data_IF_118580085778
#
_entry.id   IF_118580085778
#
_cell.length_a   1.000
_cell.length_b   1.000
_cell.length_c   1.000
_cell.angle_alpha   90.00
_cell.angle_beta   90.00
_cell.angle_gamma   90.00
#
_symmetry.space_group_name_H-M   'P 1'
#
loop_
_entity.id
_entity.type
_entity.pdbx_description
1 polymer ?
#
# COMPACT_ATOMS: atom_id res chain seq x y z
N UNK A 1 -14.30 3.53 16.88
CA UNK A 1 -15.67 2.89 17.27
C UNK A 1 -16.72 2.32 16.12
N UNK A 2 -16.63 3.42 15.19
CA UNK A 2 -17.57 3.21 14.18
C UNK A 2 -17.30 2.20 12.80
N UNK A 3 -15.50 2.17 12.71
CA UNK A 3 -15.12 1.35 11.64
C UNK A 3 -14.51 -0.32 12.22
N UNK A 4 -15.06 -0.48 13.44
CA UNK A 4 -15.13 -2.02 14.04
C UNK A 4 -13.52 -2.32 14.08
N UNK A 5 -12.30 -1.79 14.17
CA UNK A 5 -11.43 -1.67 14.03
C UNK A 5 -10.77 -2.14 15.08
N UNK A 6 -10.20 -3.53 15.32
CA UNK A 6 -9.14 -3.86 16.57
C UNK A 6 -7.93 -2.80 16.31
N UNK A 7 -7.43 -2.26 17.14
CA UNK A 7 -6.00 -1.53 17.51
C UNK A 7 -5.95 -2.10 18.92
N UNK A 8 -5.78 -3.56 19.72
CA UNK A 8 -4.83 -3.77 20.36
C UNK A 8 -3.52 -3.79 20.24
N UNK A 9 -3.18 -4.02 18.70
CA UNK A 9 -1.54 -4.09 18.40
C UNK A 9 -1.08 -2.77 18.23
N UNK A 10 -2.11 -1.46 18.48
CA UNK A 10 -1.43 -0.07 18.87
C UNK A 10 -0.71 0.19 19.59
N UNK A 11 0.72 0.51 19.31
CA UNK A 11 1.35 1.53 20.44
C UNK A 11 0.76 2.43 20.81
N UNK A 12 0.66 2.86 22.08
CA UNK A 12 0.29 4.62 22.55
C UNK A 12 1.55 5.29 23.20
N UNK A 13 1.43 6.12 23.14
CA UNK A 13 2.30 7.49 22.68
C UNK A 13 1.78 8.93 23.49
N UNK A 14 2.15 9.55 24.19
CA UNK A 14 1.63 10.78 24.48
C UNK A 14 2.36 11.73 23.30
N UNK A 15 2.98 11.64 22.68
CA UNK A 15 3.27 12.45 21.60
C UNK A 15 2.02 12.81 21.02
N UNK A 16 2.77 13.93 20.38
CA UNK A 16 1.25 14.54 19.00
C UNK A 16 1.61 13.35 17.95
N UNK A 17 0.61 12.96 17.08
CA UNK A 17 0.45 12.57 16.16
C UNK A 17 0.81 13.39 14.85
N UNK A 18 1.49 12.51 13.97
CA UNK A 18 1.43 13.27 12.42
C UNK A 18 0.57 13.71 11.66
N UNK A 19 0.71 15.06 11.42
CA UNK A 19 -0.17 15.78 10.64
C UNK A 19 0.01 16.00 9.52
N UNK A 20 -0.76 15.82 8.11
CA UNK A 20 -0.39 16.13 6.94
C UNK A 20 -1.22 17.37 6.55
N UNK A 21 -0.62 18.18 6.20
CA UNK A 21 -1.25 19.57 5.05
C UNK A 21 -1.54 19.09 3.89
N UNK A 22 -2.72 19.39 3.20
CA UNK A 22 -2.65 19.41 1.94
C UNK A 22 -3.47 20.68 1.30
N UNK A 23 -2.21 21.54 0.64
CA UNK A 23 -3.04 22.65 -0.24
C UNK A 23 -2.81 22.09 -2.04
N UNK A 24 -4.01 22.71 -2.07
CA UNK A 24 -4.07 22.41 -3.68
C UNK A 24 -3.71 23.90 -4.42
N UNK A 25 -2.97 23.26 -5.42
CA UNK A 25 -2.23 24.37 -6.34
C UNK A 25 -2.63 24.46 -7.74
N UNK A 26 -3.57 25.34 -8.43
CA UNK A 26 -4.11 24.99 -9.75
C UNK A 26 -4.81 23.59 -9.72
N UNK A 27 -5.33 22.77 -8.43
CA UNK A 27 -5.88 21.06 -8.92
C UNK A 27 -4.55 20.19 -8.62
N UNK A 28 -3.55 20.44 -8.26
CA UNK A 28 -3.01 19.48 -7.82
C UNK A 28 -1.98 19.55 -6.91
N UNK A 29 -2.32 18.67 -5.73
CA UNK A 29 -2.17 18.82 -4.06
C UNK A 29 -0.55 18.40 -4.33
N UNK A 30 -0.53 18.91 -3.06
CA UNK A 30 0.97 19.71 -2.47
C UNK A 30 1.01 19.01 -1.47
N UNK A 31 1.84 18.03 -0.27
CA UNK A 31 1.73 18.12 0.76
C UNK A 31 3.01 18.66 1.87
N UNK A 32 2.54 19.13 2.82
CA UNK A 32 3.46 19.37 3.98
C UNK A 32 3.19 18.57 5.12
N UNK A 33 4.13 17.62 5.78
CA UNK A 33 3.90 16.54 6.72
C UNK A 33 4.66 17.83 8.09
N UNK A 34 4.35 17.41 9.05
CA UNK A 34 4.74 17.58 10.34
C UNK A 34 4.79 16.46 11.10
N UNK A 35 5.66 15.97 11.22
CA UNK A 35 6.38 14.53 11.53
C UNK A 35 7.29 14.48 12.82
N UNK A 36 7.87 15.49 13.06
CA UNK A 36 9.10 15.79 14.20
C UNK A 36 8.41 15.45 15.77
N UNK A 37 9.15 14.83 15.92
CA UNK A 37 8.76 14.18 17.50
C UNK A 37 7.61 13.30 17.94
N UNK A 38 6.71 13.05 16.91
CA UNK A 38 5.57 12.62 16.67
C UNK A 38 5.52 10.92 17.48
N UNK A 39 4.71 10.28 17.48
CA UNK A 39 4.39 9.09 18.25
C UNK A 39 4.52 8.40 16.63
N UNK A 40 4.19 8.95 15.43
CA UNK A 40 4.35 7.51 14.12
C UNK A 40 5.38 7.82 13.75
N UNK A 41 6.36 8.62 14.09
CA UNK A 41 8.11 9.22 13.73
C UNK A 41 9.11 8.17 14.31
N UNK A 42 8.53 8.38 15.62
CA UNK A 42 9.38 7.90 17.24
C UNK A 42 9.30 6.55 17.25
N UNK A 43 8.27 5.69 16.99
CA UNK A 43 7.90 4.20 16.86
C UNK A 43 8.92 3.30 16.83
N UNK A 44 9.23 2.63 17.45
CA UNK A 44 10.90 2.03 17.86
C UNK A 44 10.79 0.65 18.21
N UNK A 45 11.80 -0.40 18.20
CA UNK A 45 11.44 -1.90 18.62
C UNK A 45 10.41 -2.35 19.51
N UNK A 46 10.86 -1.60 20.36
CA UNK A 46 9.87 -1.65 21.96
C UNK A 46 8.54 -1.77 21.65
N UNK A 47 7.97 -0.56 20.34
CA UNK A 47 6.67 -0.60 20.42
C UNK A 47 6.01 -1.77 19.63
N UNK A 48 6.45 -2.69 18.95
CA UNK A 48 6.52 -3.94 18.15
C UNK A 48 5.38 -4.54 19.00
N UNK A 49 4.30 -4.92 18.16
CA UNK A 49 3.79 -6.37 19.22
C UNK A 49 4.19 -7.40 18.61
N UNK A 50 4.08 -8.88 19.52
CA UNK A 50 4.00 -9.75 19.53
C UNK A 50 2.40 -10.31 18.91
N UNK A 51 2.64 -10.49 17.54
CA UNK A 51 1.64 -10.91 16.97
C UNK A 51 0.75 -12.36 16.95
N UNK A 52 -0.29 -12.74 17.24
CA UNK A 52 -0.62 -14.15 17.39
C UNK A 52 -1.17 -14.75 15.99
N UNK A 53 -1.65 -15.90 15.82
CA UNK A 53 -1.78 -16.71 14.41
C UNK A 53 -2.99 -16.34 14.02
N UNK A 54 -3.82 -15.32 14.57
CA UNK A 54 -5.17 -14.72 13.67
C UNK A 54 -4.60 -13.51 12.61
N UNK A 55 -3.33 -13.11 12.42
CA UNK A 55 -3.05 -12.25 12.03
C UNK A 55 -2.23 -12.76 11.15
N UNK A 56 -2.99 -12.84 9.58
CA UNK A 56 -2.47 -13.81 8.48
C UNK A 56 -1.71 -12.78 7.44
N UNK A 57 -1.85 -11.55 7.64
CA UNK A 57 -1.27 -10.17 6.81
C UNK A 57 -0.97 -9.09 6.94
N UNK A 58 0.47 -8.91 6.39
CA UNK A 58 0.71 -7.46 7.43
C UNK A 58 0.58 -6.48 6.27
N UNK A 59 0.53 -5.07 5.99
CA UNK A 59 0.48 -3.87 5.38
C UNK A 59 1.50 -2.74 5.71
N UNK A 60 2.25 -2.65 4.49
CA UNK A 60 3.58 -1.37 5.11
C UNK A 60 3.22 -0.48 3.94
N UNK A 61 2.96 0.53 4.08
CA UNK A 61 3.14 1.76 3.21
C UNK A 61 3.52 2.91 3.64
N UNK A 62 3.53 3.93 2.80
CA UNK A 62 3.29 5.32 2.69
C UNK A 62 4.63 6.03 3.75
N UNK A 63 4.69 7.55 4.41
CA UNK A 63 5.50 8.10 4.55
C UNK A 63 5.81 7.37 5.87
N UNK A 64 6.04 6.82 6.35
CA UNK A 64 6.23 5.34 7.61
C UNK A 64 7.87 4.72 7.21
N UNK A 65 7.63 4.42 5.77
CA UNK A 65 8.76 3.89 5.71
C UNK A 65 9.68 4.96 5.18
N UNK A 66 9.57 6.09 5.80
CA UNK A 66 10.85 7.08 5.06
C UNK A 66 11.87 7.36 6.27
N UNK A 67 11.12 7.79 7.28
CA UNK A 67 12.53 8.09 8.28
C UNK A 67 12.43 7.41 9.58
N UNK A 68 13.50 7.05 10.23
CA UNK A 68 14.25 6.45 11.42
C UNK A 68 13.51 7.70 12.86
N UNK A 69 13.45 6.24 13.36
CA UNK A 69 13.36 4.96 13.75
C UNK A 69 12.46 4.45 13.15
N UNK A 70 11.33 4.97 12.72
CA UNK A 70 9.81 4.05 12.22
C UNK A 70 10.31 3.42 11.46
N UNK A 71 10.76 3.77 10.22
CA UNK A 71 10.81 3.14 9.26
C UNK A 71 12.02 2.22 9.24
N UNK A 72 12.87 2.17 9.87
CA UNK A 72 13.77 0.64 10.49
C UNK A 72 12.86 -0.25 11.30
N UNK A 73 11.80 0.27 11.95
CA UNK A 73 10.92 -0.64 12.71
C UNK A 73 10.51 -0.91 12.09
N UNK A 74 9.52 -0.57 11.02
CA UNK A 74 8.52 -1.22 10.55
C UNK A 74 9.71 -2.28 9.33
N UNK A 75 10.19 -2.22 9.01
CA UNK A 75 11.41 -2.63 8.19
C UNK A 75 11.92 -4.20 8.98
N UNK A 76 11.90 -3.81 10.40
CA UNK A 76 12.86 -4.84 11.33
C UNK A 76 11.19 -5.45 11.40
N UNK A 77 10.07 -5.23 11.45
CA UNK A 77 8.86 -6.43 11.74
C UNK A 77 8.41 -6.61 10.46
N UNK A 78 8.61 -6.13 9.02
CA UNK A 78 8.38 -7.27 8.11
C UNK A 78 9.08 -8.50 7.86
N UNK A 79 10.90 -8.32 8.12
CA UNK A 79 11.60 -9.15 8.38
C UNK A 79 11.66 -10.08 9.33
N UNK A 80 10.87 -9.78 10.54
CA UNK A 80 10.50 -11.04 11.55
C UNK A 80 9.24 -11.73 10.93
N UNK A 81 8.32 -11.39 10.40
CA UNK A 81 6.91 -12.28 10.49
C UNK A 81 7.19 -12.61 8.39
N UNK A 82 7.81 -11.85 7.78
CA UNK A 82 7.68 -12.43 6.74
C UNK A 82 8.03 -13.77 6.07
N UNK A 83 8.25 -14.88 6.60
CA UNK A 83 8.31 -16.07 6.39
C UNK A 83 6.99 -17.06 6.66
N UNK A 84 6.10 -16.12 7.58
CA UNK A 84 5.35 -16.74 8.03
C UNK A 84 4.14 -16.48 7.79
N UNK A 85 4.12 -14.83 7.30
CA UNK A 85 2.48 -13.96 6.88
C UNK A 85 2.82 -13.75 5.87
N UNK A 86 1.61 -13.56 5.02
CA UNK A 86 1.27 -12.63 3.64
C UNK A 86 2.48 -11.17 4.24
N UNK A 87 2.97 -10.64 3.34
CA UNK A 87 3.73 -9.33 3.49
C UNK A 87 2.65 -8.50 1.85
N UNK A 88 2.29 -7.55 2.20
CA UNK A 88 2.00 -6.60 0.97
C UNK A 88 2.44 -5.31 1.36
N UNK A 89 3.02 -4.61 0.44
CA UNK A 89 4.07 -3.01 0.24
C UNK A 89 3.41 -2.08 -0.01
N UNK A 90 3.24 -1.16 -0.35
CA UNK A 90 2.66 0.40 -1.14
C UNK A 90 3.64 1.12 -0.58
N UNK A 91 4.74 1.71 -1.49
CA UNK A 91 5.95 2.81 -1.32
C UNK A 91 5.35 4.08 -0.88
N UNK A 92 3.78 4.05 -1.42
CA UNK A 92 3.16 5.52 -2.11
C UNK A 92 4.22 6.84 -2.21
N UNK A 93 5.72 6.63 -2.59
CA UNK A 93 5.98 7.67 -2.48
C UNK A 93 5.68 9.02 -2.93
N UNK A 94 6.67 9.65 -1.62
CA UNK A 94 6.53 11.55 -2.10
C UNK A 94 7.66 11.70 -2.00
N UNK A 95 8.34 11.95 -3.00
CA UNK A 95 9.87 13.01 -3.23
C UNK A 95 10.17 13.50 -2.22
N UNK A 96 9.20 14.88 -2.00
CA UNK A 96 9.38 15.82 -1.35
C UNK A 96 9.36 15.68 -0.11
N UNK A 97 8.86 14.45 0.37
CA UNK A 97 9.71 13.85 2.27
C UNK A 97 10.62 13.48 2.40
N UNK A 98 11.19 12.63 1.47
CA UNK A 98 12.38 11.96 1.27
C UNK A 98 13.59 12.56 1.72
N UNK A 99 14.42 12.97 2.65
CA UNK A 99 15.25 14.02 2.71
C UNK A 99 16.41 12.80 2.37
N UNK A 100 16.70 11.64 2.51
CA UNK A 100 17.73 10.63 2.16
C UNK A 100 17.17 9.22 1.06
N UNK A 101 17.15 9.62 0.21
CA UNK A 101 16.73 8.73 -0.96
C UNK A 101 17.68 7.61 -1.32
N UNK A 102 19.22 7.61 -1.02
CA UNK A 102 20.22 6.70 -0.70
C UNK A 102 19.60 5.44 -0.23
N UNK A 103 19.07 5.96 1.06
CA UNK A 103 19.15 5.14 2.27
C UNK A 103 17.56 4.91 2.47
N UNK A 104 16.48 5.65 1.67
CA UNK A 104 15.18 4.77 1.38
C UNK A 104 14.70 3.98 0.48
N UNK A 105 15.73 4.20 -0.95
CA UNK A 105 15.62 3.49 -1.78
C UNK A 105 16.22 2.00 -1.93
N UNK A 106 17.49 1.67 -0.56
CA UNK A 106 18.01 0.64 0.12
C UNK A 106 16.95 -0.23 0.92
N UNK A 107 16.14 0.87 1.59
CA UNK A 107 14.91 -0.08 2.75
C UNK A 107 14.36 -0.70 1.51
N UNK A 108 13.97 0.17 0.60
CA UNK A 108 12.67 -0.16 -0.40
C UNK A 108 13.31 -1.75 -0.92
N UNK A 109 14.17 -1.35 -1.63
CA UNK A 109 14.89 -2.66 -2.34
C UNK A 109 14.71 -4.12 -1.28
N UNK A 110 15.10 -4.11 -0.19
CA UNK A 110 15.11 -5.16 1.44
C UNK A 110 13.58 -5.23 1.36
N UNK A 111 12.46 -4.76 1.77
CA UNK A 111 11.36 -4.33 1.96
C UNK A 111 10.70 -5.40 1.16
N UNK A 112 11.04 -4.96 -0.77
CA UNK A 112 10.19 -5.16 -1.65
C UNK A 112 10.78 -6.76 -1.99
N UNK A 113 12.39 -7.19 -2.02
CA UNK A 113 12.17 -8.46 -1.85
C UNK A 113 11.79 -9.33 -0.84
N UNK A 114 11.34 -9.26 0.15
CA UNK A 114 10.37 -9.55 0.98
C UNK A 114 9.47 -10.11 0.70
N UNK A 115 8.48 -8.48 0.20
CA UNK A 115 7.26 -8.64 -0.05
C UNK A 115 6.21 -10.07 -0.66
N UNK A 116 5.18 -10.42 -0.49
CA UNK A 116 4.82 -11.36 -1.34
C UNK A 116 3.60 -10.65 -1.99
N UNK A 117 3.42 -9.37 -2.06
CA UNK A 117 2.52 -8.50 -2.94
C UNK A 117 3.18 -6.98 -2.80
N UNK A 118 3.48 -6.43 -3.94
CA UNK A 118 3.93 -5.21 -3.82
C UNK A 118 2.64 -4.13 -4.73
N UNK A 119 2.18 -3.49 -4.60
CA UNK A 119 0.97 -2.29 -5.38
C UNK A 119 2.58 -1.05 -5.77
N UNK A 120 2.27 -0.29 -6.65
CA UNK A 120 2.80 0.94 -6.75
C UNK A 120 1.75 1.32 -7.83
N UNK A 121 1.84 2.79 -7.91
CA UNK A 121 1.71 3.66 -8.76
C UNK A 121 2.27 3.90 -10.28
N UNK A 122 1.81 3.77 -10.89
CA UNK A 122 2.96 4.58 -12.55
C UNK A 122 3.79 5.68 -12.32
N UNK A 123 3.46 6.87 -11.54
CA UNK A 123 4.31 7.46 -11.08
C UNK A 123 5.82 6.90 -9.98
N UNK A 124 4.93 6.05 -8.95
CA UNK A 124 5.95 5.41 -8.20
C UNK A 124 6.86 4.09 -8.82
N UNK A 125 6.48 3.71 -9.99
CA UNK A 125 7.49 3.10 -10.76
C UNK A 125 8.47 3.69 -11.58
N UNK A 126 8.15 4.25 -11.71
CA UNK A 126 9.02 5.73 -13.14
C UNK A 126 9.81 6.29 -11.78
N UNK A 127 9.51 6.90 -10.76
CA UNK A 127 10.44 7.12 -10.12
C UNK A 127 11.54 6.43 -9.39
N UNK A 128 10.59 5.36 -9.07
CA UNK A 128 11.87 3.89 -8.91
C UNK A 128 13.12 3.38 -9.77
N UNK A 129 12.27 3.30 -10.74
CA UNK A 129 13.31 2.53 -11.65
C UNK A 129 13.33 3.43 -13.14
N UNK A 130 12.82 4.78 -13.21
CA UNK A 130 12.96 5.56 -14.46
C UNK A 130 12.15 5.25 -15.16
N UNK A 131 11.79 5.72 -16.40
CA UNK A 131 10.80 5.91 -17.66
C UNK A 131 11.38 4.49 -18.19
N UNK A 132 9.29 3.77 -18.72
CA UNK A 132 9.46 2.44 -18.97
C UNK A 132 8.56 2.20 -19.40
N UNK A 133 8.33 1.25 -20.09
CA UNK A 133 7.06 0.52 -20.38
C UNK A 133 6.38 -0.03 -18.66
N UNK A 134 4.76 0.24 -18.50
CA UNK A 134 5.08 0.00 -16.95
C UNK A 134 4.93 -1.89 -17.00
N UNK A 135 4.96 -2.72 -18.01
CA UNK A 135 4.63 -3.98 -17.98
C UNK A 135 5.84 -4.67 -17.43
N UNK A 136 6.86 -3.83 -18.05
CA UNK A 136 7.92 -4.64 -18.10
C UNK A 136 8.57 -3.57 -16.43
N UNK A 137 8.54 -2.56 -16.46
CA UNK A 137 9.21 -2.15 -15.25
C UNK A 137 8.15 -3.17 -13.65
N UNK A 138 6.80 -3.21 -13.75
CA UNK A 138 6.04 -3.93 -12.98
C UNK A 138 7.10 -5.59 -13.00
N UNK A 139 7.38 -6.37 -14.10
CA UNK A 139 8.49 -7.37 -14.30
C UNK A 139 9.69 -7.38 -13.76
N UNK A 140 9.96 -6.40 -13.57
CA UNK A 140 11.47 -6.46 -12.80
C UNK A 140 10.95 -5.98 -11.60
N UNK A 141 10.13 -5.70 -10.98
CA UNK A 141 9.89 -6.29 -9.20
C UNK A 141 9.53 -7.30 -9.09
N UNK A 142 8.85 -8.31 -10.18
CA UNK A 142 8.25 -9.26 -9.74
C UNK A 142 9.57 -10.14 -9.46
N UNK A 143 10.75 -9.77 -10.61
CA UNK A 143 11.74 -10.28 -10.53
C UNK A 143 12.89 -10.10 -8.98
N UNK A 144 12.45 -9.11 -8.13
CA UNK A 144 13.36 -9.11 -7.00
C UNK A 144 12.25 -10.03 -5.70
N UNK A 145 11.71 -10.97 -5.89
CA UNK A 145 10.80 -11.53 -5.28
C UNK A 145 9.10 -12.01 -5.06
N UNK A 146 8.57 -10.84 -5.06
CA UNK A 146 6.95 -10.48 -5.35
C UNK A 146 6.39 -11.91 -5.84
N UNK A 147 5.15 -12.11 -5.20
CA UNK A 147 4.46 -13.05 -5.75
C UNK A 147 3.43 -12.06 -7.14
N UNK A 148 2.85 -10.99 -6.40
CA UNK A 148 1.94 -10.62 -7.14
C UNK A 148 2.22 -8.70 -7.11
N UNK A 149 2.38 -8.05 -8.60
CA UNK A 149 2.65 -6.74 -8.47
C UNK A 149 1.41 -5.89 -9.09
N UNK A 150 0.78 -5.10 -8.16
CA UNK A 150 -0.04 -4.15 -8.83
C UNK A 150 0.12 -3.20 -9.10
N UNK A 151 -0.18 -2.46 -10.44
CA UNK A 151 0.29 -1.23 -10.45
C UNK A 151 -1.12 -0.30 -10.90
N UNK A 152 -1.48 0.61 -10.16
CA UNK A 152 -2.55 1.59 -10.69
C UNK A 152 -1.91 2.44 -11.50
N UNK A 153 -2.96 2.96 -12.29
CA UNK A 153 -2.15 4.18 -13.03
C UNK A 153 -3.97 5.26 -14.00
N UNK A 154 -4.50 5.64 -12.07
CA UNK A 154 -5.08 6.77 -12.15
C UNK A 154 -6.52 5.88 -12.61
N UNK A 155 -7.29 7.07 -13.42
CA UNK A 155 -8.49 7.17 -14.26
C UNK A 155 -8.69 6.05 -15.21
N UNK A 156 -7.22 5.60 -15.67
CA UNK A 156 -7.07 4.21 -16.89
C UNK A 156 -7.42 3.01 -16.10
N UNK A 157 -7.28 2.89 -14.81
CA UNK A 157 -7.85 1.22 -13.95
C UNK A 157 -6.25 0.84 -13.78
N UNK A 158 -6.16 -0.16 -13.37
CA UNK A 158 -4.98 -1.25 -12.89
C UNK A 158 -4.56 -2.71 -13.29
N UNK A 159 -3.78 -2.70 -13.07
CA UNK A 159 -3.15 -3.70 -13.39
C UNK A 159 -2.62 -4.74 -12.47
N UNK A 160 -2.88 -6.33 -12.90
CA UNK A 160 -2.00 -7.36 -11.56
C UNK A 160 -1.36 -8.01 -12.61
N UNK A 161 0.07 -8.49 -11.86
CA UNK A 161 0.82 -8.78 -12.80
C UNK A 161 1.32 -9.90 -11.42
N UNK A 162 1.71 -11.09 -12.44
CA UNK A 162 2.14 -12.16 -11.90
C UNK A 162 3.05 -12.96 -12.80
N UNK A 163 4.33 -14.19 -12.68
CA UNK A 163 4.84 -14.89 -13.29
C UNK A 163 4.31 -14.79 -14.46
N UNK A 164 3.33 -16.10 -14.70
CA UNK A 164 2.36 -16.64 -15.83
C UNK A 164 1.49 -15.66 -15.86
N UNK A 165 1.23 -14.58 -15.29
CA UNK A 165 -0.48 -13.67 -15.48
C UNK A 165 -0.13 -12.44 -15.36
N UNK A 166 -1.01 -11.66 -16.21
CA UNK A 166 -1.40 -9.98 -16.66
C UNK A 166 -3.07 -9.78 -16.83
N UNK A 167 -3.22 -9.10 -15.82
CA UNK A 167 -4.71 -8.63 -16.16
C UNK A 167 -4.97 -6.69 -15.84
N UNK A 168 -5.77 -6.89 -16.63
CA UNK A 168 -6.27 -5.23 -16.46
C UNK A 168 -7.49 -4.75 -16.07
N UNK A 169 -8.00 -3.92 -14.94
CA UNK A 169 -8.90 -4.03 -14.95
C UNK A 169 -8.92 -2.74 -15.25
N UNK A 170 -10.12 -1.81 -16.41
CA UNK A 170 -10.68 -0.29 -16.43
C UNK A 170 -11.12 0.45 -14.89
N UNK A 171 -10.65 1.33 -14.69
CA UNK A 171 -11.31 2.14 -13.36
C UNK A 171 -12.63 2.24 -13.55
N UNK A 172 -13.65 2.21 -12.99
CA UNK A 172 -15.26 2.51 -13.36
C UNK A 172 -15.13 4.56 -13.51
N UNK A 173 -15.69 5.00 -14.40
CA UNK A 173 -16.35 6.27 -14.54
C UNK A 173 -16.43 6.99 -13.21
N UNK A 174 -15.98 7.87 -12.85
CA UNK A 174 -16.72 8.73 -11.73
C UNK A 174 -15.99 9.86 -11.71
N UNK A 175 -17.10 11.26 -11.22
CA UNK A 175 -16.95 12.37 -11.33
C UNK A 175 -16.19 12.48 -9.71
N UNK A 176 -14.82 13.03 -10.47
CA UNK A 176 -13.57 13.42 -9.59
C UNK A 176 -13.82 14.62 -8.53
N UNK A 177 -14.35 14.10 -7.31
CA UNK A 177 -14.17 15.50 -6.01
C UNK A 177 -13.10 15.54 -5.23
N UNK A 178 -11.95 14.37 -5.39
CA UNK A 178 -11.12 14.60 -4.05
C UNK A 178 -9.97 13.16 -4.46
N UNK A 179 -8.76 12.84 -4.70
CA UNK A 179 -7.83 11.42 -5.10
C UNK A 179 -7.86 11.15 -3.75
N UNK A 180 -7.67 11.91 -2.62
CA UNK A 180 -7.13 11.44 -1.60
C UNK A 180 -7.09 9.98 -0.82
N UNK A 181 -6.57 8.79 -0.16
CA UNK A 181 -6.99 7.61 -0.20
C UNK A 181 -7.74 7.09 -0.93
N UNK A 182 -8.00 7.32 -1.82
CA UNK A 182 -7.79 6.11 -3.73
C UNK A 182 -6.89 5.13 -3.17
N UNK A 183 -5.39 5.16 -3.31
CA UNK A 183 -4.86 4.40 -3.11
C UNK A 183 -4.44 3.55 -2.06
N UNK A 184 -4.90 3.75 -1.04
CA UNK A 184 -5.50 3.02 0.34
C UNK A 184 -7.01 2.18 0.25
N UNK A 185 -7.86 3.03 -0.52
CA UNK A 185 -8.93 2.19 -0.84
C UNK A 185 -8.78 1.10 -1.94
N UNK A 186 -7.93 1.24 -2.53
CA UNK A 186 -7.16 0.05 -3.35
C UNK A 186 -6.82 -0.88 -2.97
N UNK A 187 -5.59 -0.99 -2.15
CA UNK A 187 -5.39 -1.81 -1.13
C UNK A 187 -6.01 -2.54 -0.24
N UNK A 188 -6.68 -1.99 0.13
CA UNK A 188 -8.07 -2.33 1.07
C UNK A 188 -8.80 -2.97 0.61
N UNK A 189 -9.15 -2.51 -0.71
CA UNK A 189 -10.16 -3.53 -1.28
C UNK A 189 -9.40 -4.97 -2.65
N UNK A 190 -8.47 -4.69 -2.56
CA UNK A 190 -6.93 -5.80 -3.21
C UNK A 190 -7.74 -6.89 -2.17
N UNK A 191 -7.18 -6.32 -0.43
CA UNK A 191 -6.88 -7.29 0.20
C UNK A 191 -7.86 -7.86 1.19
N UNK A 192 -9.14 -7.78 0.67
CA UNK A 192 -10.44 -7.91 1.31
C UNK A 192 -11.11 -8.85 0.12
N UNK A 193 -10.77 -8.49 -1.48
CA UNK A 193 -11.04 -9.74 -2.23
C UNK A 193 -10.21 -10.91 -1.90
N UNK A 194 -8.85 -10.77 -1.59
CA UNK A 194 -7.83 -11.62 -1.32
C UNK A 194 -8.56 -12.52 0.05
N UNK A 195 -8.89 -12.30 1.18
CA UNK A 195 -9.51 -12.24 2.34
C UNK A 195 -10.91 -13.55 1.85
N UNK A 196 -11.75 -12.94 1.20
CA UNK A 196 -13.03 -13.17 0.66
C UNK A 196 -12.98 -14.53 0.27
N UNK A 197 -11.51 -14.54 -0.76
CA UNK A 197 -11.26 -15.86 -1.73
C UNK A 197 -10.56 -16.62 -0.61
N UNK A 198 -10.37 -16.44 0.63
CA UNK A 198 -9.46 -17.39 1.29
C UNK A 198 -8.23 -17.78 1.12
N UNK A 199 -7.86 -16.45 0.60
CA UNK A 199 -6.18 -16.28 -0.20
C UNK A 199 -5.27 -15.96 1.22
N UNK A 200 -5.37 -16.21 2.30
CA UNK A 200 -4.57 -16.04 3.56
C UNK A 200 -3.57 -16.32 3.85
N UNK A 201 -2.52 -16.91 2.97
CA UNK A 201 -1.08 -17.60 2.94
C UNK A 201 -0.23 -17.74 1.91
N UNK A 202 1.05 -17.63 2.00
CA UNK A 202 2.20 -17.39 1.22
C UNK A 202 1.71 -18.04 0.14
N UNK A 203 1.90 -19.06 0.30
CA UNK A 203 1.33 -20.38 -0.96
C UNK A 203 -0.25 -19.58 -1.49
N UNK A 204 -0.61 -19.34 -0.98
CA UNK A 204 -2.39 -19.11 -2.09
C UNK A 204 -1.74 -17.95 -2.84
N UNK A 205 -1.51 -17.23 -2.12
CA UNK A 205 -0.77 -15.95 -2.92
C UNK A 205 0.00 -16.19 -4.03
N UNK A 206 0.75 -17.12 -3.95
CA UNK A 206 1.62 -17.62 -5.14
C UNK A 206 1.05 -18.75 -6.26
N UNK A 207 -0.29 -19.03 -6.33
CA UNK A 207 -1.18 -19.51 -6.15
C UNK A 207 -2.36 -19.20 -7.30
N UNK A 208 -2.49 -17.44 -6.78
CA UNK A 208 -3.90 -16.77 -7.96
C UNK A 208 -4.29 -17.25 -8.92
N UNK A 209 -5.23 -17.36 -9.35
CA UNK A 209 -5.73 -17.66 -11.15
C UNK A 209 -5.92 -16.24 -11.50
N UNK A 210 -6.21 -16.30 -12.86
CA UNK A 210 -6.57 -15.05 -13.41
C UNK A 210 -7.65 -14.52 -12.89
N UNK A 211 -8.90 -15.49 -12.33
CA UNK A 211 -10.05 -15.29 -12.08
C UNK A 211 -9.96 -14.88 -10.52
N UNK A 212 -9.12 -14.79 -10.03
CA UNK A 212 -8.68 -14.17 -8.74
C UNK A 212 -8.56 -12.96 -8.54
N UNK A 213 -7.55 -12.89 -9.36
CA UNK A 213 -6.81 -11.54 -9.63
C UNK A 213 -8.04 -10.38 -10.61
N UNK A 214 -8.75 -10.72 -11.17
CA UNK A 214 -10.15 -10.31 -12.19
C UNK A 214 -11.12 -9.59 -10.83
N UNK A 215 -11.28 -10.63 -9.68
CA UNK A 215 -12.53 -10.56 -8.84
C UNK A 215 -11.33 -9.47 -7.83
N UNK A 216 -10.19 -9.69 -7.33
CA UNK A 216 -9.18 -8.53 -6.53
C UNK A 216 -9.43 -6.92 -7.02
N UNK A 217 -9.01 -6.90 -8.36
CA UNK A 217 -8.89 -5.86 -9.50
C UNK A 217 -10.33 -5.21 -9.04
N UNK A 218 -11.71 -5.84 -9.77
CA UNK A 218 -12.72 -5.37 -9.96
C UNK A 218 -13.20 -4.99 -8.73
N UNK A 219 -13.48 -5.45 -7.56
CA UNK A 219 -13.37 -5.24 -5.98
C UNK A 219 -12.74 -3.74 -5.82
N UNK A 220 -11.08 -3.65 -5.60
CA UNK A 220 -10.68 -2.70 -5.36
C UNK A 220 -10.21 -0.96 -6.10
N UNK A 221 -10.75 -1.86 -8.00
CA UNK A 221 -11.23 -0.14 -8.77
C UNK A 221 -12.44 0.56 -8.62
N UNK A 222 -13.59 -0.63 -8.08
CA UNK A 222 -14.94 -0.14 -7.53
C UNK A 222 -14.91 0.76 -6.67
N UNK A 223 -14.15 0.07 -5.15
CA UNK A 223 -13.83 0.75 -3.89
C UNK A 223 -12.68 2.45 -4.03
N UNK A 224 -11.84 2.52 -4.78
CA UNK A 224 -11.61 3.40 -5.24
C UNK A 224 -12.27 4.22 -5.96
N UNK A 225 -13.03 4.33 -7.00
CA UNK A 225 -13.83 4.97 -7.81
C UNK A 225 -15.01 5.98 -6.85
N UNK A 226 -15.71 4.92 -5.77
CA UNK A 226 -16.43 5.73 -4.79
C UNK A 226 -15.39 6.14 -3.94
N UNK A 227 -14.53 6.10 -3.52
CA UNK A 227 -13.55 7.05 -2.95
C UNK A 227 -13.54 8.35 -3.71
N UNK A 228 -13.09 8.19 -5.12
CA UNK A 228 -12.60 9.81 -5.47
C UNK A 228 -13.62 10.24 -5.81
N UNK A 229 -15.20 9.71 -6.00
CA UNK A 229 -16.37 10.80 -6.02
C UNK A 229 -16.87 11.51 -5.11
N UNK A 230 -16.19 11.45 -3.50
CA UNK A 230 -16.23 11.88 -2.40
C UNK A 230 -15.38 13.12 -1.97
N UNK A 231 -15.58 13.98 -0.78
CA UNK A 231 -14.47 14.95 -0.12
C UNK A 231 -13.47 14.18 0.80
N UNK A 232 -12.45 14.26 0.78
CA UNK A 232 -11.49 13.79 1.89
C UNK A 232 -11.49 12.41 1.45
N UNK A 233 -10.35 11.39 2.73
CA UNK A 233 -10.36 10.04 2.61
C UNK A 233 -11.46 9.76 2.82
N UNK A 234 -12.65 9.20 1.92
CA UNK A 234 -13.80 8.92 2.67
C UNK A 234 -13.67 7.56 1.59
N UNK A 235 -13.39 6.25 2.68
CA UNK A 235 -14.06 4.89 1.42
C UNK A 235 -15.42 4.15 1.35
N UNK A 236 -15.84 3.77 0.58
CA UNK A 236 -17.15 2.90 0.65
C UNK A 236 -17.09 2.04 1.70
N UNK A 237 -18.20 1.69 2.86
CA UNK A 237 -18.95 0.80 3.68
C UNK A 237 -18.83 -0.57 2.31
N UNK A 238 -19.20 -1.60 2.96
CA UNK A 238 -19.19 -3.41 2.03
C UNK A 238 -20.59 -3.55 1.76
N UNK A 239 -21.64 -2.62 1.85
CA UNK A 239 -23.12 -2.48 1.50
C UNK A 239 -23.28 -1.76 0.26
N UNK A 240 -21.85 -0.73 0.35
CA UNK A 240 -21.86 0.04 -0.91
C UNK A 240 -21.36 -0.31 -2.50
N UNK A 241 -20.62 -1.64 -2.09
CA UNK A 241 -19.35 -2.23 -3.18
C UNK A 241 -20.48 -3.26 -4.10
#
# INVERSE_FOLDING_TARGET
>A
EQSKVDHSFAARSNRPTTVAFIKLVDGQATYAFYDENTAGRLLNGDDLPLLDDNVSTLFFGGISLVNDPAASTYEALQAREADRRVTMIDPNIRPSFITDQTNYRARLERMISRADIVKMSDEDLHWLLGEGDLENLGRSILDKGPKLVLITQGALGARALMRDHNRFCKAPLAIVADTVGAGDTFNAGVLAALDQLGHRTKGAIARLTESDLDAALSLATRAAAITVARAGANPPWADEL
#
